data_IF_892053829188
#
_entry.id   IF_892053829188
#
_cell.length_a   1.000
_cell.length_b   1.000
_cell.length_c   1.000
_cell.angle_alpha   90.00
_cell.angle_beta   90.00
_cell.angle_gamma   90.00
#
_symmetry.space_group_name_H-M   'P 1'
#
loop_
_entity.id
_entity.type
_entity.pdbx_description
1 polymer ?
#
# COMPACT_ATOMS: atom_id res chain seq x y z
N UNK A 1 -24.51 78.37 -18.11
CA UNK A 1 -23.40 77.83 -18.79
C UNK A 1 -23.25 76.43 -18.29
N UNK A 2 -23.13 75.73 -18.89
CA UNK A 2 -22.49 74.22 -18.93
C UNK A 2 -22.34 73.54 -17.27
N UNK A 3 -23.32 72.28 -17.14
CA UNK A 3 -23.30 70.83 -17.85
C UNK A 3 -22.25 70.32 -17.71
N UNK A 4 -21.93 69.24 -16.69
CA UNK A 4 -22.11 67.93 -17.20
C UNK A 4 -21.97 67.23 -15.93
N UNK A 5 -23.64 66.65 -15.11
CA UNK A 5 -23.49 65.05 -15.72
C UNK A 5 -22.80 64.22 -14.46
N UNK A 6 -23.32 63.77 -13.26
CA UNK A 6 -23.55 62.14 -13.10
C UNK A 6 -22.51 61.21 -13.12
N UNK A 7 -21.11 61.08 -12.31
CA UNK A 7 -20.76 59.60 -12.60
C UNK A 7 -21.73 58.62 -12.43
N UNK A 8 -22.24 57.92 -12.79
CA UNK A 8 -23.07 56.85 -12.58
C UNK A 8 -21.90 55.57 -12.57
N UNK A 9 -21.76 55.29 -11.36
CA UNK A 9 -21.34 53.51 -11.18
C UNK A 9 -22.04 52.84 -11.40
N UNK A 10 -21.79 52.23 -12.78
CA UNK A 10 -22.36 50.76 -13.53
C UNK A 10 -21.44 49.78 -13.10
N UNK A 11 -22.29 48.98 -12.31
CA UNK A 11 -22.02 47.78 -12.13
C UNK A 11 -21.96 47.06 -13.66
N UNK A 12 -20.35 46.21 -13.39
CA UNK A 12 -19.96 45.50 -14.69
C UNK A 12 -19.22 44.29 -13.91
N UNK A 13 -19.84 43.54 -13.59
CA UNK A 13 -19.52 41.95 -12.95
C UNK A 13 -18.35 41.66 -13.65
N UNK A 14 -16.98 41.80 -12.92
CA UNK A 14 -15.62 41.53 -13.84
C UNK A 14 -15.93 39.93 -13.56
N UNK A 15 -16.06 39.61 -14.57
CA UNK A 15 -16.01 37.81 -14.87
C UNK A 15 -14.87 37.05 -13.87
N UNK A 16 -14.98 36.35 -13.14
CA UNK A 16 -13.72 36.11 -12.20
C UNK A 16 -13.28 34.81 -13.28
N UNK A 17 -12.49 34.83 -14.29
CA UNK A 17 -11.51 33.85 -15.14
C UNK A 17 -11.69 33.34 -14.12
N UNK A 18 -12.20 32.15 -13.70
CA UNK A 18 -11.88 30.60 -13.52
C UNK A 18 -10.46 30.08 -14.04
N UNK A 19 -9.47 29.91 -13.63
CA UNK A 19 -8.26 28.76 -14.35
C UNK A 19 -9.11 27.78 -14.98
N UNK A 20 -8.80 27.37 -16.32
CA UNK A 20 -9.27 26.72 -17.19
C UNK A 20 -8.16 25.64 -16.89
N UNK A 21 -7.96 24.82 -15.99
CA UNK A 21 -6.73 23.64 -15.91
C UNK A 21 -7.48 23.01 -15.03
N UNK A 22 -8.58 22.66 -15.84
CA UNK A 22 -9.20 20.65 -15.50
C UNK A 22 -8.76 19.94 -17.25
N UNK A 23 -7.55 19.93 -17.27
CA UNK A 23 -7.56 19.20 -18.19
C UNK A 23 -6.65 17.43 -16.65
N UNK A 24 -8.12 16.82 -16.63
CA UNK A 24 -7.35 15.85 -15.87
C UNK A 24 -5.93 14.84 -16.37
N UNK A 25 -5.52 15.16 -15.40
CA UNK A 25 -3.92 13.99 -15.15
C UNK A 25 -5.28 13.02 -14.14
N UNK A 26 -5.76 12.54 -14.96
CA UNK A 26 -6.80 10.74 -14.83
C UNK A 26 -6.16 9.88 -15.80
N UNK A 27 -4.96 9.39 -15.58
CA UNK A 27 -4.62 8.13 -17.00
C UNK A 27 -3.45 7.47 -16.83
N UNK A 28 -2.34 7.98 -15.28
CA UNK A 28 -1.35 7.17 -14.71
C UNK A 28 -2.38 6.05 -13.91
N UNK A 29 -3.75 5.30 -14.02
CA UNK A 29 -3.84 4.09 -13.21
C UNK A 29 -4.47 3.32 -14.02
N UNK A 30 -4.09 3.10 -15.64
CA UNK A 30 -4.54 1.94 -16.05
C UNK A 30 -3.40 1.38 -17.14
N UNK A 31 -2.38 1.13 -16.09
CA UNK A 31 -1.75 0.10 -17.07
C UNK A 31 -1.17 -0.78 -15.44
N UNK A 32 -2.58 -1.13 -15.13
CA UNK A 32 -1.73 -2.60 -14.13
C UNK A 32 -1.05 -3.29 -14.88
N UNK A 33 0.04 -3.64 -14.06
CA UNK A 33 0.98 -4.62 -14.48
C UNK A 33 -0.03 -6.31 -14.39
N UNK A 34 -0.16 -6.69 -15.78
CA UNK A 34 -0.54 -8.15 -16.18
C UNK A 34 0.99 -8.25 -15.69
N UNK A 35 1.21 -9.22 -14.39
CA UNK A 35 2.12 -9.76 -13.50
C UNK A 35 3.43 -10.00 -14.88
N UNK A 36 4.45 -9.41 -15.03
CA UNK A 36 5.37 -9.97 -16.09
C UNK A 36 6.15 -11.14 -16.16
N UNK A 37 4.75 -12.27 -16.05
CA UNK A 37 4.77 -13.54 -15.74
C UNK A 37 5.62 -13.55 -17.54
N UNK A 38 6.80 -13.64 -17.39
CA UNK A 38 8.03 -14.02 -18.54
C UNK A 38 8.65 -15.48 -18.85
N UNK A 39 7.61 -16.26 -18.55
CA UNK A 39 8.12 -17.92 -18.09
C UNK A 39 8.63 -18.00 -17.39
N UNK A 40 9.31 -17.22 -16.36
CA UNK A 40 10.35 -17.88 -14.77
C UNK A 40 9.44 -17.63 -14.27
N UNK A 41 9.72 -18.18 -13.04
CA UNK A 41 8.88 -17.96 -11.84
C UNK A 41 10.42 -17.40 -10.78
N UNK A 42 10.17 -16.30 -10.26
CA UNK A 42 11.17 -15.12 -9.58
C UNK A 42 10.88 -14.52 -8.57
N UNK A 43 11.80 -13.78 -7.67
CA UNK A 43 10.71 -12.42 -6.58
C UNK A 43 9.88 -11.68 -7.10
N UNK A 44 10.47 -11.75 -8.61
CA UNK A 44 9.03 -10.46 -9.03
C UNK A 44 7.79 -11.10 -9.48
N UNK A 45 7.38 -12.30 -9.27
CA UNK A 45 6.67 -12.94 -9.40
C UNK A 45 5.73 -13.08 -7.90
N UNK A 46 6.68 -13.50 -6.74
CA UNK A 46 6.71 -13.74 -5.41
C UNK A 46 5.78 -12.15 -5.25
N UNK A 47 6.88 -10.89 -5.49
CA UNK A 47 6.29 -9.26 -4.90
C UNK A 47 4.66 -9.41 -5.40
N UNK A 48 4.74 -9.72 -7.22
CA UNK A 48 3.03 -9.64 -7.40
C UNK A 48 1.93 -10.11 -6.56
N UNK A 49 2.55 -11.12 -5.80
CA UNK A 49 1.56 -11.93 -6.06
C UNK A 49 0.92 -11.73 -4.33
N UNK A 50 1.92 -11.54 -3.84
CA UNK A 50 1.90 -10.71 -1.87
C UNK A 50 1.15 -9.41 -2.42
N UNK A 51 1.68 -8.78 -3.16
CA UNK A 51 1.49 -6.77 -2.88
C UNK A 51 -0.10 -7.14 -4.29
N UNK A 52 -0.32 -7.30 -5.19
CA UNK A 52 -1.24 -7.12 -6.17
C UNK A 52 -2.48 -8.30 -5.94
N UNK A 53 -2.12 -9.97 -5.87
CA UNK A 53 -2.81 -10.29 -5.42
C UNK A 53 -3.77 -11.14 -4.69
N UNK A 54 -2.43 -11.06 -3.02
CA UNK A 54 -3.34 -11.36 -1.79
C UNK A 54 -3.31 -10.03 -1.38
N UNK A 55 -2.89 -8.80 -1.75
CA UNK A 55 -3.41 -7.12 -1.12
C UNK A 55 -2.83 -7.35 0.24
N UNK A 56 -1.63 -7.83 0.99
CA UNK A 56 -1.03 -7.92 1.86
C UNK A 56 0.38 -7.26 1.81
N UNK A 57 0.89 -6.97 2.82
CA UNK A 57 2.62 -6.73 2.81
C UNK A 57 3.46 -7.46 3.56
N UNK A 58 4.72 -7.53 3.14
CA UNK A 58 5.52 -8.94 3.87
C UNK A 58 5.65 -8.24 5.33
N UNK A 59 5.79 -9.38 6.27
CA UNK A 59 5.39 -9.41 7.14
C UNK A 59 3.97 -9.60 8.39
N UNK A 60 3.36 -9.71 7.30
CA UNK A 60 2.14 -10.13 7.44
C UNK A 60 1.49 -11.45 7.75
N UNK A 61 2.17 -11.94 8.71
CA UNK A 61 2.11 -13.78 8.89
C UNK A 61 0.75 -14.12 8.77
N UNK A 62 -0.77 -13.53 9.42
CA UNK A 62 -1.59 -13.76 9.57
C UNK A 62 -3.16 -13.67 8.41
N UNK A 63 -2.11 -12.83 7.79
CA UNK A 63 -2.64 -12.00 6.45
C UNK A 63 -3.86 -11.02 6.65
N UNK A 64 -3.97 -10.55 7.49
CA UNK A 64 -5.35 -9.34 8.07
C UNK A 64 -4.81 -8.22 7.22
N UNK A 65 -3.68 -8.04 6.52
CA UNK A 65 -3.50 -7.11 5.65
C UNK A 65 -2.61 -5.77 6.25
N UNK A 66 -2.31 -6.05 7.75
CA UNK A 66 -1.35 -5.35 8.46
C UNK A 66 -0.35 -5.95 8.85
N UNK A 67 1.05 -5.66 8.92
CA UNK A 67 2.25 -6.04 9.56
C UNK A 67 2.36 -5.23 10.69
N UNK A 68 2.29 -6.07 11.54
CA UNK A 68 2.16 -5.59 13.38
C UNK A 68 2.84 -6.73 14.51
N UNK A 69 2.95 -6.35 15.57
CA UNK A 69 3.50 -6.77 16.51
C UNK A 69 3.16 -8.62 16.83
N UNK A 70 1.40 -8.73 16.56
CA UNK A 70 1.08 -9.70 16.80
C UNK A 70 1.29 -10.86 15.46
N UNK A 71 1.89 -10.40 14.51
CA UNK A 71 2.63 -11.56 13.22
C UNK A 71 3.96 -11.52 14.03
N UNK A 72 4.38 -10.85 14.34
CA UNK A 72 5.91 -10.85 14.84
C UNK A 72 5.92 -11.73 15.54
N UNK A 73 5.00 -11.76 17.14
CA UNK A 73 5.23 -12.94 18.05
C UNK A 73 4.20 -14.36 17.40
N UNK A 74 3.25 -14.25 16.52
CA UNK A 74 2.88 -15.39 15.62
C UNK A 74 3.27 -16.20 14.68
N UNK A 75 5.20 -15.31 14.48
CA UNK A 75 6.49 -15.85 13.46
C UNK A 75 7.10 -16.98 14.85
N UNK A 76 7.25 -16.09 15.84
CA UNK A 76 8.51 -17.37 17.12
C UNK A 76 7.34 -18.10 17.59
N UNK A 77 6.49 -17.76 17.62
CA UNK A 77 5.25 -18.83 18.06
C UNK A 77 5.52 -20.24 17.25
N UNK A 78 5.93 -20.27 15.92
CA UNK A 78 5.89 -21.21 15.19
C UNK A 78 7.37 -22.44 15.43
N UNK A 79 8.19 -21.52 15.89
CA UNK A 79 9.52 -22.41 16.55
C UNK A 79 10.33 -22.56 15.83
N UNK A 80 10.81 -21.77 14.21
CA UNK A 80 11.08 -22.15 13.40
C UNK A 80 12.54 -21.45 12.72
N UNK A 81 12.58 -19.62 14.18
CA UNK A 81 13.91 -19.02 13.77
C UNK A 81 15.14 -20.14 14.10
N UNK A 82 15.89 -19.96 12.79
CA UNK A 82 17.28 -20.36 13.15
C UNK A 82 17.49 -22.01 14.04
N UNK A 83 16.62 -22.60 13.43
CA UNK A 83 16.15 -23.93 14.12
C UNK A 83 16.96 -24.97 13.76
N UNK A 84 17.57 -24.72 12.44
CA UNK A 84 18.38 -25.85 11.57
C UNK A 84 17.81 -26.81 11.11
N UNK A 85 16.38 -27.24 10.88
CA UNK A 85 15.52 -27.89 10.35
C UNK A 85 15.36 -27.29 8.94
N UNK A 86 16.05 -27.66 7.96
CA UNK A 86 16.00 -27.15 6.30
C UNK A 86 14.62 -27.82 5.82
N UNK A 87 13.94 -26.48 5.26
CA UNK A 87 12.87 -26.65 4.30
C UNK A 87 11.60 -26.61 4.92
N UNK A 88 11.92 -26.42 6.45
CA UNK A 88 10.65 -26.49 7.09
C UNK A 88 9.58 -25.07 7.21
N UNK A 89 10.18 -24.02 6.50
CA UNK A 89 9.22 -22.94 7.10
C UNK A 89 8.87 -22.44 5.73
N UNK A 90 7.32 -21.74 6.29
CA UNK A 90 6.45 -20.90 5.06
C UNK A 90 6.13 -19.64 5.60
N UNK A 91 5.03 -19.01 4.87
CA UNK A 91 4.67 -18.00 4.92
C UNK A 91 4.47 -17.83 6.33
N UNK A 92 3.80 -18.40 6.62
CA UNK A 92 3.34 -17.93 8.01
C UNK A 92 4.17 -18.22 9.79
N UNK A 93 5.10 -19.40 9.46
CA UNK A 93 6.18 -19.53 10.02
C UNK A 93 7.50 -18.77 9.69
N UNK A 94 7.35 -17.87 8.52
CA UNK A 94 8.72 -16.97 8.56
C UNK A 94 9.48 -16.63 7.43
N UNK A 95 9.24 -17.64 6.23
CA UNK A 95 9.82 -17.57 5.49
C UNK A 95 9.10 -16.29 4.21
N UNK A 96 9.74 -15.52 4.47
CA UNK A 96 9.36 -14.32 3.16
C UNK A 96 10.64 -13.98 2.50
N UNK A 97 11.40 -14.49 2.30
CA UNK A 97 12.32 -14.38 0.76
C UNK A 97 12.56 -15.46 0.07
N UNK A 98 11.64 -16.53 0.44
CA UNK A 98 11.65 -17.48 -0.22
C UNK A 98 12.39 -18.65 -0.29
N UNK A 99 13.17 -18.99 0.26
CA UNK A 99 14.10 -19.63 0.48
C UNK A 99 13.92 -21.29 1.02
N UNK A 100 13.01 -20.99 1.98
CA UNK A 100 12.19 -21.73 2.78
C UNK A 100 13.07 -22.11 4.13
N UNK A 101 13.99 -21.45 4.46
CA UNK A 101 14.25 -21.28 5.97
C UNK A 101 13.12 -19.76 6.50
N UNK A 102 13.45 -19.74 8.24
CA UNK A 102 13.24 -18.82 8.52
C UNK A 102 14.32 -18.59 9.66
N UNK A 103 15.12 -17.23 9.10
CA UNK A 103 16.34 -16.56 9.63
C UNK A 103 16.03 -15.20 9.65
N UNK A 104 17.72 -14.76 10.18
CA UNK A 104 17.86 -13.37 10.08
C UNK A 104 17.92 -12.30 8.53
N UNK A 105 17.42 -13.37 7.56
CA UNK A 105 17.46 -12.55 6.18
C UNK A 105 16.06 -12.37 6.16
N UNK A 106 15.27 -13.51 6.70
CA UNK A 106 13.93 -12.98 6.57
C UNK A 106 13.15 -11.80 7.76
N UNK A 107 14.01 -11.48 8.59
CA UNK A 107 13.74 -10.38 8.95
C UNK A 107 13.98 -9.32 8.55
N UNK A 108 15.31 -8.91 8.34
CA UNK A 108 15.69 -7.94 7.42
C UNK A 108 15.41 -7.36 6.14
N UNK A 109 14.91 -8.36 5.77
CA UNK A 109 13.95 -8.73 4.23
C UNK A 109 12.58 -8.05 4.82
N UNK A 110 11.86 -8.39 5.54
CA UNK A 110 10.75 -7.47 5.58
C UNK A 110 10.57 -6.08 6.34
N UNK A 111 11.39 -5.67 7.41
CA UNK A 111 11.44 -4.57 7.59
C UNK A 111 12.37 -3.55 7.05
N UNK A 112 13.20 -4.25 5.81
CA UNK A 112 13.73 -3.65 4.67
C UNK A 112 12.26 -2.58 3.62
N UNK A 113 11.10 -3.34 3.59
CA UNK A 113 10.08 -3.71 3.11
C UNK A 113 9.11 -2.16 3.71
N UNK A 114 9.64 -1.92 4.76
CA UNK A 114 9.09 -0.67 5.51
C UNK A 114 7.69 -0.96 5.73
N UNK A 115 7.20 -2.11 6.19
CA UNK A 115 5.11 -2.26 6.25
C UNK A 115 4.85 -1.98 7.55
N UNK A 116 5.51 -2.44 8.29
CA UNK A 116 5.81 -2.34 9.72
C UNK A 116 4.60 -1.23 10.25
N UNK A 117 3.67 -1.30 11.34
CA UNK A 117 2.79 -0.02 11.73
C UNK A 117 2.83 -0.83 13.32
N UNK A 118 2.39 0.10 14.20
CA UNK A 118 1.99 -0.01 15.21
C UNK A 118 0.39 0.56 15.48
N UNK A 119 -0.40 0.45 14.39
CA UNK A 119 -1.79 0.78 14.45
C UNK A 119 -2.77 -0.39 13.83
N UNK A 120 -3.19 -0.80 14.11
CA UNK A 120 -4.32 -1.98 14.34
C UNK A 120 -4.62 -1.45 12.79
N UNK A 121 -5.09 -2.03 12.20
CA UNK A 121 -6.15 -1.98 10.89
C UNK A 121 -7.28 -1.34 11.56
N UNK A 122 -7.54 -0.15 10.87
CA UNK A 122 -8.79 0.89 11.27
C UNK A 122 -9.99 0.26 10.81
N UNK A 123 -10.90 -0.34 12.01
CA UNK A 123 -12.11 -0.88 10.97
C UNK A 123 -12.82 -0.14 10.50
N UNK A 124 -12.98 -0.56 9.65
CA UNK A 124 -13.83 -0.15 8.10
C UNK A 124 -14.91 0.33 8.26
N UNK A 125 -15.91 1.29 8.01
CA UNK A 125 -16.91 2.33 8.09
C UNK A 125 -18.06 1.03 7.86
N UNK A 126 -18.12 -0.23 7.48
CA UNK A 126 -19.03 -1.14 7.94
C UNK A 126 -19.00 -0.89 9.61
N UNK A 127 -18.26 -1.22 10.35
CA UNK A 127 -18.85 -1.12 11.87
C UNK A 127 -19.59 -0.19 12.44
N UNK A 128 -19.55 0.49 11.84
CA UNK A 128 -20.64 1.84 12.09
C UNK A 128 -22.28 1.85 12.79
N UNK A 129 -22.51 0.52 11.84
CA UNK A 129 -24.41 0.44 12.05
C UNK A 129 -24.76 -1.11 13.08
N UNK A 130 -24.89 -0.14 14.34
CA UNK A 130 -25.82 -0.98 15.30
C UNK A 130 -26.24 0.20 15.88
#
# INVERSE_FOLDING_TARGET
>A
MLGTTDVKFSSIARRRVLPRNRRRQKSKQTVRNRGKMDGVVDATDRDTFVEEILGTVYGDANIDGVFKHDDVVDLFAASEYEDGVAGNSGWRTGDFNGDKEFDSQDIVFIFSRGGYTLIPALPGPESAHR
#
